data_IF_103726085999
#
_entry.id   IF_103726085999
#
_cell.length_a   1.000
_cell.length_b   1.000
_cell.length_c   1.000
_cell.angle_alpha   90.00
_cell.angle_beta   90.00
_cell.angle_gamma   90.00
#
_symmetry.space_group_name_H-M   'P 1'
#
loop_
_entity.id
_entity.type
_entity.pdbx_description
1 polymer ?
#
# COMPACT_ATOMS: atom_id res chain seq x y z
N UNK A 1 12.80 15.50 -15.46
CA UNK A 1 12.07 14.40 -14.24
C UNK A 1 10.78 14.55 -14.83
N UNK A 2 10.26 13.31 -15.46
CA UNK A 2 8.94 12.79 -15.35
C UNK A 2 8.64 12.38 -14.09
N UNK A 3 7.80 13.23 -13.31
CA UNK A 3 7.10 12.54 -12.20
C UNK A 3 5.75 11.25 -12.48
N UNK A 4 6.21 10.58 -11.44
CA UNK A 4 5.49 9.16 -11.63
C UNK A 4 4.07 9.49 -11.47
N UNK A 5 2.92 9.33 -11.96
CA UNK A 5 1.81 9.19 -11.81
C UNK A 5 0.79 8.46 -10.64
N UNK A 6 0.45 9.52 -9.98
CA UNK A 6 -0.12 9.03 -8.91
C UNK A 6 -0.79 7.53 -8.67
N UNK A 7 -1.68 7.77 -9.77
CA UNK A 7 -1.97 6.38 -9.99
C UNK A 7 -1.14 4.91 -9.86
N UNK A 8 -0.02 5.33 -10.63
CA UNK A 8 0.56 4.47 -10.69
C UNK A 8 1.52 4.16 -8.97
N UNK A 9 2.01 5.07 -8.52
CA UNK A 9 2.74 5.37 -7.33
C UNK A 9 1.77 4.33 -6.42
N UNK A 10 0.23 4.94 -6.21
CA UNK A 10 -0.56 3.48 -5.96
C UNK A 10 -0.80 2.80 -6.03
N UNK A 11 -0.59 2.10 -7.56
CA UNK A 11 -0.71 0.64 -7.70
C UNK A 11 0.67 -0.08 -7.17
N UNK A 12 1.66 0.52 -7.35
CA UNK A 12 3.06 -0.06 -6.95
C UNK A 12 2.93 -0.22 -5.27
N UNK A 13 2.73 1.11 -4.41
CA UNK A 13 2.69 1.17 -3.31
C UNK A 13 1.55 -0.35 -2.69
N UNK A 14 0.24 -0.53 -2.94
CA UNK A 14 -0.72 -1.36 -2.98
C UNK A 14 0.39 -3.14 -2.83
N UNK A 15 1.16 -2.80 -4.28
CA UNK A 15 1.65 -4.25 -4.75
C UNK A 15 3.20 -4.54 -3.41
N UNK A 16 3.21 -3.77 -3.24
CA UNK A 16 4.35 -3.65 -1.98
C UNK A 16 3.71 -4.23 -0.94
N UNK A 17 2.66 -3.61 -0.67
CA UNK A 17 2.06 -4.00 0.43
C UNK A 17 1.66 -4.98 0.65
N UNK A 18 1.19 -5.53 -0.39
CA UNK A 18 0.36 -7.28 -0.17
C UNK A 18 1.49 -8.19 -0.32
N UNK A 19 2.91 -7.31 -0.81
CA UNK A 19 3.64 -8.52 -0.53
C UNK A 19 4.20 -8.59 0.50
N UNK A 20 4.52 -7.60 1.38
CA UNK A 20 5.08 -7.64 2.36
C UNK A 20 4.21 -7.82 3.40
N UNK A 21 3.01 -7.88 3.27
CA UNK A 21 1.62 -8.02 4.37
C UNK A 21 0.83 -9.20 3.97
N UNK A 22 1.13 -10.46 5.10
CA UNK A 22 0.66 -11.67 4.91
C UNK A 22 -1.02 -11.66 5.04
N UNK A 23 -1.88 -10.93 5.03
CA UNK A 23 -3.36 -10.69 4.95
C UNK A 23 -3.50 -9.95 6.15
N UNK A 24 -2.79 -9.93 7.31
CA UNK A 24 -3.17 -9.36 8.76
C UNK A 24 -3.16 -8.01 8.69
N UNK A 25 -3.01 -7.24 7.53
CA UNK A 25 -2.95 -6.23 7.72
C UNK A 25 -3.58 -5.64 6.31
N UNK A 26 -4.25 -4.05 6.73
CA UNK A 26 -5.49 -3.62 5.56
C UNK A 26 -4.67 -2.09 5.56
N UNK A 27 -5.18 -1.99 4.13
CA UNK A 27 -4.67 -0.74 3.19
C UNK A 27 -5.30 0.11 3.54
N UNK A 28 -7.13 -0.19 3.76
CA UNK A 28 -7.86 0.66 3.89
C UNK A 28 -9.19 0.12 4.79
N UNK A 29 -9.64 1.09 5.71
CA UNK A 29 -10.44 1.05 6.75
C UNK A 29 -11.77 0.14 6.13
N UNK A 30 -12.19 0.46 4.96
CA UNK A 30 -13.02 -0.07 4.13
C UNK A 30 -13.00 -1.23 4.18
N UNK A 31 -11.41 -2.15 4.38
CA UNK A 31 -10.78 -3.55 4.06
C UNK A 31 -11.23 -3.84 5.34
N UNK A 32 -10.73 -3.31 6.54
CA UNK A 32 -11.13 -3.63 7.79
C UNK A 32 -12.49 -4.03 8.15
N UNK A 33 -13.57 -3.14 7.65
CA UNK A 33 -14.33 -3.40 8.25
C UNK A 33 -14.98 -4.42 7.48
N UNK A 34 -14.57 -4.86 6.00
CA UNK A 34 -14.79 -6.00 5.24
C UNK A 34 -14.53 -7.13 6.14
N UNK A 35 -13.26 -7.58 6.77
CA UNK A 35 -12.51 -8.36 7.10
C UNK A 35 -13.25 -8.44 8.77
N UNK A 36 -13.63 -7.61 9.36
CA UNK A 36 -14.25 -7.96 10.78
C UNK A 36 -15.55 -8.34 10.54
N UNK A 37 -16.60 -7.83 9.38
CA UNK A 37 -17.80 -8.91 8.97
C UNK A 37 -17.70 -10.35 9.08
N UNK A 38 -16.22 -10.89 8.07
CA UNK A 38 -16.25 -12.45 8.24
C UNK A 38 -15.36 -12.69 9.21
N UNK A 39 -15.17 -11.97 10.56
CA UNK A 39 -14.53 -12.81 11.54
C UNK A 39 -13.27 -12.39 11.77
N UNK A 40 -12.58 -11.71 10.88
CA UNK A 40 -11.08 -11.26 10.75
C UNK A 40 -10.51 -10.71 11.22
N UNK A 41 -9.88 -10.34 12.19
CA UNK A 41 -9.69 -9.07 12.88
C UNK A 41 -8.19 -8.25 12.05
N UNK A 42 -7.87 -8.04 10.79
CA UNK A 42 -7.12 -7.08 10.47
C UNK A 42 -6.46 -5.27 10.92
N UNK A 43 -5.12 -4.96 10.94
CA UNK A 43 -5.30 -3.85 11.23
C UNK A 43 -5.04 -2.73 10.14
N UNK A 44 -5.72 -1.80 10.27
CA UNK A 44 -5.61 -0.79 9.02
C UNK A 44 -4.41 0.05 9.31
N UNK A 45 -3.29 0.03 8.45
CA UNK A 45 -2.53 1.12 8.38
C UNK A 45 -2.99 2.55 8.64
N UNK A 46 -1.94 2.99 9.55
CA UNK A 46 -1.84 4.43 9.71
C UNK A 46 -1.36 5.55 8.32
N UNK A 47 -2.20 7.19 8.31
CA UNK A 47 -1.77 7.63 7.73
C UNK A 47 -0.54 7.91 7.38
N UNK A 48 0.67 7.64 8.38
CA UNK A 48 2.01 7.35 8.15
C UNK A 48 2.65 6.35 7.88
N UNK A 49 2.11 5.04 7.80
CA UNK A 49 2.76 4.26 7.16
C UNK A 49 2.38 3.65 5.55
N UNK A 50 0.80 4.62 5.64
CA UNK A 50 0.35 4.86 4.03
C UNK A 50 1.38 5.59 3.49
N UNK A 51 2.13 6.63 3.94
CA UNK A 51 2.55 7.58 3.11
C UNK A 51 4.34 6.81 2.78
N UNK A 52 4.64 6.37 3.61
CA UNK A 52 6.08 5.44 3.84
C UNK A 52 5.93 4.60 2.25
N UNK A 53 4.63 3.46 2.35
CA UNK A 53 4.52 2.90 1.21
C UNK A 53 4.81 3.69 -0.49
N UNK A 54 3.78 4.85 0.18
CA UNK A 54 3.46 5.58 -1.17
C UNK A 54 4.96 6.37 -1.35
N UNK A 55 5.43 6.80 -0.59
CA UNK A 55 7.08 7.55 -1.09
C UNK A 55 7.89 6.17 -1.93
N UNK A 56 8.29 5.39 -1.29
CA UNK A 56 8.70 4.50 -1.70
C UNK A 56 8.68 3.86 -2.95
N UNK A 57 7.09 3.94 -3.13
CA UNK A 57 6.73 3.51 -4.99
C UNK A 57 7.38 4.29 -5.93
N UNK A 58 7.45 5.72 -5.17
CA UNK A 58 7.22 7.00 -5.87
C UNK A 58 8.84 6.79 -5.76
N UNK A 59 9.74 6.49 -5.35
CA UNK A 59 10.73 6.02 -5.32
C UNK A 59 11.61 5.25 -5.68
N UNK A 60 11.12 4.61 -6.01
CA UNK A 60 11.38 2.96 -6.98
C UNK A 60 10.76 3.27 -8.54
N UNK A 61 9.90 3.99 -8.37
CA UNK A 61 9.29 4.62 -10.17
C UNK A 61 10.17 5.51 -10.53
N UNK A 62 10.22 6.43 -9.95
CA UNK A 62 11.45 7.58 -10.13
C UNK A 62 12.82 6.58 -10.50
N UNK A 63 12.98 5.89 -9.91
CA UNK A 63 14.82 4.77 -10.13
C UNK A 63 14.94 4.09 -11.32
N UNK A 64 13.26 3.78 -11.36
CA UNK A 64 13.02 2.73 -12.38
C UNK A 64 14.18 1.62 -12.34
N UNK A 65 13.53 0.76 -11.20
CA UNK A 65 14.41 0.08 -9.66
C UNK A 65 12.75 -1.21 -10.02
N UNK A 66 12.80 -1.77 -11.35
CA UNK A 66 12.34 -3.03 -11.47
C UNK A 66 12.93 -3.83 -10.34
N UNK A 67 12.12 -5.07 -10.01
CA UNK A 67 12.66 -5.90 -8.48
C UNK A 67 13.52 -6.74 -9.01
#
# INVERSE_FOLDING_TARGET
MIEPDEADVLARAKRTFIAKNHDDRAWDAAFTEREAREGHSVLCLTEAERREYLDQARHELRNGAEP
#
